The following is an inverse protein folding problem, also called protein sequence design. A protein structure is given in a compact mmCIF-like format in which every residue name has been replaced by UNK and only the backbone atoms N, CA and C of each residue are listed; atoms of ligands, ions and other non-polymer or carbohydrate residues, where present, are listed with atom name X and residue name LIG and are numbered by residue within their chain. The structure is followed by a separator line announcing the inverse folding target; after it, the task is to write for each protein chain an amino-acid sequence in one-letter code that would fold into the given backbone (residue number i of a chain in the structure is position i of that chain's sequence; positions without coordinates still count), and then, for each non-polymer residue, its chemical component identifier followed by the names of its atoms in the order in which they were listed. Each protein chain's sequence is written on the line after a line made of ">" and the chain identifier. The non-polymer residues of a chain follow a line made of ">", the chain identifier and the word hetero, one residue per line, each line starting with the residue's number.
data_IF_887701979393
#
_entry.id   IF_887701979393
#
_cell.length_a   1.000
_cell.length_b   1.000
_cell.length_c   1.000
_cell.angle_alpha   90.00
_cell.angle_beta   90.00
_cell.angle_gamma   90.00
#
_symmetry.space_group_name_H-M   'P 1'
#
loop_
_entity.id
_entity.type
_entity.pdbx_description
1 polymer ?
#
# COMPACT_ATOMS: atom_id res chain seq x y z
N UNK A 1 10.86 67.19 -14.57
CA UNK A 1 10.56 68.11 -16.35
C UNK A 1 11.02 66.91 -16.94
N UNK A 2 10.53 66.40 -18.18
CA UNK A 2 10.99 66.52 -19.39
C UNK A 2 12.13 65.27 -19.62
N UNK A 3 12.07 64.52 -21.14
CA UNK A 3 11.03 63.64 -22.14
C UNK A 3 11.99 62.50 -22.57
N UNK A 4 11.59 61.21 -22.35
CA UNK A 4 11.42 60.96 -23.91
C UNK A 4 11.71 60.62 -25.18
N UNK A 5 12.37 59.92 -25.77
CA UNK A 5 12.55 59.00 -26.81
C UNK A 5 13.65 58.56 -27.64
N UNK A 6 13.94 57.53 -27.62
CA UNK A 6 12.95 56.42 -29.13
C UNK A 6 13.67 56.84 -30.44
N UNK A 7 14.06 55.38 -30.39
CA UNK A 7 14.57 54.98 -31.80
C UNK A 7 14.22 53.36 -31.81
N UNK A 8 13.31 53.09 -32.33
CA UNK A 8 12.81 51.59 -33.13
C UNK A 8 13.31 51.30 -33.87
N UNK A 9 13.86 50.08 -34.33
CA UNK A 9 14.24 49.04 -34.83
C UNK A 9 13.71 47.03 -34.57
N UNK A 10 12.72 47.64 -35.29
CA UNK A 10 11.84 46.53 -35.62
C UNK A 10 12.72 45.30 -36.50
N UNK A 11 12.56 44.09 -36.56
CA UNK A 11 12.61 42.90 -37.51
C UNK A 11 12.17 41.98 -37.38
N UNK A 12 10.94 41.85 -37.95
CA UNK A 12 9.81 40.89 -38.23
C UNK A 12 10.38 39.54 -38.84
N UNK A 13 10.67 38.59 -38.44
CA UNK A 13 10.65 37.62 -39.25
C UNK A 13 10.17 36.43 -38.79
N UNK A 14 8.67 35.87 -39.17
CA UNK A 14 7.78 34.96 -38.78
C UNK A 14 8.25 33.66 -39.23
N UNK A 15 8.06 32.52 -38.39
CA UNK A 15 6.99 31.48 -38.42
C UNK A 15 7.99 30.15 -39.18
N UNK A 16 8.62 28.99 -38.76
CA UNK A 16 7.91 28.09 -38.70
C UNK A 16 8.24 27.01 -37.60
N UNK A 17 7.60 26.53 -36.66
CA UNK A 17 7.24 25.65 -35.56
C UNK A 17 8.56 24.37 -35.35
N UNK A 18 9.01 24.66 -34.46
CA UNK A 18 8.86 23.14 -33.06
C UNK A 18 8.87 23.53 -31.63
N UNK A 19 7.97 23.25 -31.44
CA UNK A 19 7.50 23.60 -29.49
C UNK A 19 8.15 22.71 -29.02
N UNK A 20 8.72 22.73 -27.56
CA UNK A 20 8.86 22.92 -26.32
C UNK A 20 9.72 23.75 -25.55
N UNK A 21 8.11 24.35 -25.10
CA UNK A 21 8.91 25.59 -23.45
C UNK A 21 7.83 24.87 -22.60
N UNK A 22 9.03 25.04 -21.62
CA UNK A 22 8.63 24.46 -20.54
C UNK A 22 7.20 23.67 -19.50
N UNK A 23 7.56 22.56 -19.75
CA UNK A 23 6.26 21.45 -18.18
C UNK A 23 6.86 22.46 -17.32
N UNK A 24 8.08 22.97 -16.99
CA UNK A 24 8.57 23.31 -15.41
C UNK A 24 7.88 24.40 -14.93
N UNK A 25 7.52 25.54 -15.67
CA UNK A 25 7.20 26.55 -15.44
C UNK A 25 5.84 26.45 -15.23
N UNK A 26 4.88 25.62 -15.78
CA UNK A 26 3.37 24.95 -15.69
C UNK A 26 3.53 24.52 -14.01
N UNK A 27 4.92 24.11 -13.64
CA UNK A 27 4.49 23.58 -12.48
C UNK A 27 4.61 24.54 -10.96
N UNK A 28 5.47 24.90 -11.63
CA UNK A 28 5.64 26.42 -10.25
C UNK A 28 4.76 27.10 -9.90
N UNK A 29 3.73 27.50 -11.16
CA UNK A 29 2.48 28.05 -11.42
C UNK A 29 1.31 27.21 -10.61
N UNK A 30 1.48 26.05 -10.84
CA UNK A 30 0.37 24.64 -9.85
C UNK A 30 1.34 23.94 -8.59
N UNK A 31 2.41 24.18 -8.38
CA UNK A 31 3.19 23.37 -7.20
C UNK A 31 4.10 24.15 -6.16
N UNK A 32 4.11 25.77 -6.73
CA UNK A 32 4.86 26.60 -6.03
C UNK A 32 4.83 25.97 -4.38
N UNK A 33 5.05 26.46 -3.29
CA UNK A 33 5.05 25.60 -2.27
C UNK A 33 4.24 26.53 -1.25
N UNK A 34 2.84 25.78 -1.29
CA UNK A 34 1.81 26.21 0.26
C UNK A 34 3.14 25.19 0.67
N UNK A 35 2.93 25.71 1.67
CA UNK A 35 3.39 25.45 3.21
C UNK A 35 3.14 23.97 3.71
N UNK A 36 4.11 22.97 3.85
CA UNK A 36 4.17 22.20 4.25
C UNK A 36 3.51 21.48 5.89
N UNK A 37 2.49 21.89 5.80
CA UNK A 37 1.47 21.57 7.03
C UNK A 37 0.09 20.85 6.79
N UNK A 38 0.27 20.61 5.44
CA UNK A 38 -1.25 19.75 5.14
C UNK A 38 -2.07 18.21 5.58
N UNK A 39 -2.00 18.83 7.10
CA UNK A 39 -2.83 17.86 7.94
C UNK A 39 -4.47 18.38 8.29
N UNK A 40 -4.63 19.03 7.26
CA UNK A 40 -6.03 20.09 7.25
C UNK A 40 -6.76 19.87 5.95
N UNK A 41 -7.84 19.17 6.10
CA UNK A 41 -8.47 18.80 4.78
C UNK A 41 -9.23 20.30 4.57
N UNK A 42 -9.63 20.50 3.68
CA UNK A 42 -9.71 22.03 2.64
C UNK A 42 -11.59 22.26 2.70
N UNK A 43 -12.21 22.77 4.06
CA UNK A 43 -13.37 22.55 4.47
C UNK A 43 -14.55 22.82 3.25
N UNK A 44 -15.42 22.33 2.95
CA UNK A 44 -16.41 23.30 1.67
C UNK A 44 -17.92 22.58 2.36
N UNK A 45 -18.62 22.96 1.11
CA UNK A 45 -19.74 23.09 1.47
C UNK A 45 -20.66 22.39 -0.09
N UNK A 46 -21.88 21.93 -0.01
CA UNK A 46 -22.52 21.49 -0.89
C UNK A 46 -23.95 20.83 -0.67
N UNK A 47 -24.71 21.92 -1.39
CA UNK A 47 -26.26 21.89 -1.44
C UNK A 47 -27.04 21.00 -2.14
N UNK A 48 -27.87 20.19 -1.57
CA UNK A 48 -28.59 18.88 -1.83
C UNK A 48 -30.18 19.72 -2.80
N UNK A 49 -29.86 19.40 -4.03
CA UNK A 49 -31.25 20.40 -4.14
C UNK A 49 -32.38 19.68 -3.95
N UNK A 50 -32.45 17.75 -3.95
CA UNK A 50 -33.37 17.29 -3.89
C UNK A 50 -34.21 17.69 -2.54
N UNK A 51 -33.63 18.39 -1.63
CA UNK A 51 -34.07 18.12 -0.32
C UNK A 51 -33.76 19.85 0.25
N UNK A 52 -32.94 20.32 -0.04
CA UNK A 52 -32.40 21.97 0.30
C UNK A 52 -31.17 22.03 1.60
N UNK A 53 -31.01 20.77 1.94
CA UNK A 53 -30.09 20.58 3.01
C UNK A 53 -28.52 20.67 2.24
N UNK A 54 -27.49 21.94 2.93
CA UNK A 54 -26.18 21.77 2.90
C UNK A 54 -25.84 21.17 3.80
N UNK A 55 -24.40 20.29 3.18
CA UNK A 55 -23.73 19.52 3.74
C UNK A 55 -22.76 19.74 3.57
N UNK A 56 -21.58 19.74 5.14
CA UNK A 56 -20.14 20.41 5.02
C UNK A 56 -19.50 19.18 4.04
N UNK A 57 -18.55 20.02 3.43
CA UNK A 57 -17.68 18.34 2.48
C UNK A 57 -16.06 18.63 3.36
N UNK A 58 -15.47 18.10 2.69
CA UNK A 58 -13.63 18.16 2.84
C UNK A 58 -12.86 17.45 1.54
N UNK A 59 -12.10 18.05 1.16
CA UNK A 59 -11.33 17.61 -0.09
C UNK A 59 -10.46 17.04 0.63
N UNK A 60 -9.79 15.80 0.14
CA UNK A 60 -8.94 14.92 0.18
C UNK A 60 -8.44 14.40 -1.27
N UNK A 61 -7.24 14.58 -1.25
CA UNK A 61 -6.14 14.30 -2.34
C UNK A 61 -7.50 15.38 -3.70
N UNK A 62 -7.54 14.53 -4.81
CA UNK A 62 -8.67 15.12 -5.68
C UNK A 62 -9.85 14.51 -5.34
N UNK A 63 -10.23 14.05 -4.24
CA UNK A 63 -11.86 13.66 -4.35
C UNK A 63 -12.36 14.92 -3.31
N UNK A 64 -13.49 15.03 -3.22
CA UNK A 64 -14.03 15.80 -2.56
C UNK A 64 -15.20 14.85 -1.40
N UNK A 65 -15.19 14.65 -0.28
CA UNK A 65 -15.92 14.04 0.58
C UNK A 65 -16.98 14.33 1.36
N UNK A 66 -18.45 14.27 1.27
CA UNK A 66 -18.81 14.68 2.44
C UNK A 66 -18.70 14.21 4.05
N UNK A 67 -18.56 15.27 4.69
CA UNK A 67 -18.21 15.88 6.02
C UNK A 67 -19.01 14.76 6.95
N UNK A 68 -20.65 15.25 6.46
CA UNK A 68 -21.57 14.23 6.99
C UNK A 68 -22.63 13.29 6.60
N UNK A 69 -22.90 12.74 7.24
CA UNK A 69 -23.58 11.46 6.67
C UNK A 69 -25.20 12.11 6.26
N UNK A 70 -25.46 11.57 4.91
CA UNK A 70 -26.40 11.66 4.06
C UNK A 70 -27.83 12.13 4.94
N UNK A 71 -28.63 13.00 4.97
CA UNK A 71 -29.96 12.65 5.56
C UNK A 71 -30.95 13.10 4.34
N UNK A 72 -30.72 13.31 3.40
CA UNK A 72 -31.49 13.07 2.43
C UNK A 72 -32.90 11.71 2.78
N UNK A 73 -34.18 12.54 2.84
CA UNK A 73 -35.89 11.50 2.85
C UNK A 73 -35.95 10.82 1.85
N UNK A 74 -35.27 9.45 1.67
CA UNK A 74 -36.37 8.62 0.59
C UNK A 74 -36.73 7.55 1.10
N UNK A 75 -37.66 7.03 0.29
CA UNK A 75 -38.49 5.79 0.42
C UNK A 75 -37.90 4.32 1.27
N UNK A 76 -37.55 4.05 2.27
CA UNK A 76 -37.04 3.11 2.93
C UNK A 76 -35.82 3.73 3.40
N UNK A 77 -35.58 5.03 3.89
CA UNK A 77 -34.63 5.27 4.41
C UNK A 77 -35.50 5.66 6.56
N UNK A 78 -34.53 5.36 7.07
CA UNK A 78 -34.65 5.59 8.30
C UNK A 78 -33.85 6.46 9.22
N UNK A 79 -34.85 6.95 10.23
CA UNK A 79 -33.85 7.59 11.63
C UNK A 79 -33.52 6.41 12.60
N UNK A 80 -32.17 6.72 13.02
CA UNK A 80 -31.94 5.98 14.34
C UNK A 80 -32.94 5.64 15.80
N UNK A 81 -33.71 4.38 16.01
CA UNK A 81 -34.54 4.39 16.75
C UNK A 81 -35.81 5.35 16.39
N UNK A 82 -36.33 5.50 14.91
CA UNK A 82 -36.99 5.77 14.49
C UNK A 82 -37.13 7.37 15.13
N UNK A 83 -36.32 8.11 15.75
CA UNK A 83 -36.21 9.57 15.91
C UNK A 83 -35.84 10.70 14.92
N UNK A 84 -36.57 11.69 14.91
CA UNK A 84 -36.22 12.54 14.20
C UNK A 84 -34.76 13.27 14.12
N UNK A 85 -34.80 13.60 15.93
CA UNK A 85 -33.46 14.06 16.16
C UNK A 85 -32.61 13.38 16.23
N UNK A 86 -31.95 12.23 16.08
CA UNK A 86 -31.30 11.11 15.25
C UNK A 86 -30.50 11.47 14.00
N UNK A 87 -31.85 11.55 13.42
CA UNK A 87 -31.91 11.96 11.97
C UNK A 87 -30.78 13.30 11.71
N UNK A 88 -31.11 14.39 12.65
CA UNK A 88 -30.52 15.75 12.59
C UNK A 88 -28.96 15.93 12.91
N UNK A 89 -28.70 14.52 13.86
CA UNK A 89 -27.50 14.39 14.52
C UNK A 89 -26.86 13.54 13.75
N UNK A 90 -27.39 12.28 13.21
CA UNK A 90 -26.66 11.56 12.55
C UNK A 90 -26.50 11.31 11.24
N UNK A 91 -27.43 11.87 10.41
CA UNK A 91 -27.90 11.43 9.24
C UNK A 91 -29.17 9.85 9.24
N UNK A 92 -29.69 9.90 7.81
CA UNK A 92 -30.49 9.02 8.14
C UNK A 92 -29.60 7.53 7.43
N UNK A 93 -30.21 6.49 7.87
CA UNK A 93 -30.11 5.48 7.69
C UNK A 93 -30.50 4.88 6.14
N UNK A 94 -29.88 4.33 5.14
CA UNK A 94 -30.00 3.78 3.91
C UNK A 94 -30.22 2.00 4.10
N UNK A 95 -30.96 1.34 3.32
CA UNK A 95 -31.06 0.21 3.08
C UNK A 95 -30.52 -0.19 1.22
N UNK A 96 -30.17 -1.35 1.19
CA UNK A 96 -30.10 -1.40 -0.55
C UNK A 96 -31.36 -1.29 -1.34
N UNK A 97 -31.39 -1.09 -2.59
CA UNK A 97 -29.89 -0.57 -2.83
C UNK A 97 -29.61 0.62 -2.84
N UNK A 98 -28.13 1.34 -3.24
CA UNK A 98 -27.52 2.74 -2.53
C UNK A 98 -27.38 3.24 -4.19
N UNK A 99 -27.84 2.71 -5.36
CA UNK A 99 -27.05 3.37 -6.63
C UNK A 99 -27.43 4.78 -6.37
N UNK A 100 -29.29 4.94 -6.08
CA UNK A 100 -29.68 6.51 -6.38
C UNK A 100 -30.07 6.85 -4.88
N UNK A 101 -28.83 7.16 -3.92
CA UNK A 101 -28.87 7.65 -2.63
C UNK A 101 -28.16 8.96 -2.47
N UNK A 102 -27.10 9.32 -3.51
CA UNK A 102 -26.38 10.41 -3.83
C UNK A 102 -26.73 11.63 -4.60
N UNK A 103 -26.83 12.67 -4.73
CA UNK A 103 -27.32 13.52 -4.86
C UNK A 103 -26.48 13.86 -6.75
N UNK A 104 -27.57 14.21 -7.62
CA UNK A 104 -26.37 14.48 -8.93
C UNK A 104 -25.21 15.04 -9.12
N UNK A 105 -24.04 14.34 -9.50
CA UNK A 105 -22.68 14.19 -9.35
C UNK A 105 -22.43 14.04 -8.22
N UNK A 106 -22.38 13.52 -7.48
CA UNK A 106 -21.40 12.67 -6.36
C UNK A 106 -22.40 11.29 -6.48
N UNK A 107 -21.48 10.50 -5.62
CA UNK A 107 -21.92 9.17 -5.41
C UNK A 107 -21.63 8.46 -4.09
N UNK A 108 -21.79 7.30 -4.16
CA UNK A 108 -21.70 6.34 -2.91
C UNK A 108 -19.91 5.88 -2.66
N UNK A 109 -19.11 6.23 -1.97
CA UNK A 109 -17.68 6.35 -2.37
C UNK A 109 -17.83 4.23 -2.54
N UNK A 110 -16.45 4.30 -3.36
CA UNK A 110 -16.22 2.24 -4.12
C UNK A 110 -15.47 2.03 -3.04
N UNK A 111 -14.89 0.81 -3.17
CA UNK A 111 -13.50 0.50 -2.46
C UNK A 111 -12.35 1.35 -2.25
N UNK A 112 -11.59 1.47 -3.90
CA UNK A 112 -10.72 2.41 -4.30
C UNK A 112 -10.48 3.97 -3.41
N UNK A 113 -11.61 4.43 -3.47
CA UNK A 113 -11.93 6.02 -2.83
C UNK A 113 -11.78 5.72 -1.47
N UNK A 114 -12.21 5.17 -0.69
CA UNK A 114 -12.31 4.50 0.62
C UNK A 114 -10.57 4.47 0.90
N UNK A 115 -9.92 3.53 0.10
CA UNK A 115 -8.63 2.86 0.12
C UNK A 115 -7.63 4.97 0.01
N UNK A 116 -8.25 5.20 -1.19
CA UNK A 116 -7.51 6.25 -1.40
C UNK A 116 -7.48 7.32 -0.26
N UNK A 117 -8.73 7.81 0.71
CA UNK A 117 -8.67 8.56 1.91
C UNK A 117 -8.02 7.93 3.08
N UNK A 118 -8.16 6.67 3.18
CA UNK A 118 -6.93 6.01 4.29
C UNK A 118 -5.16 6.72 4.33
N UNK A 119 -5.09 6.28 2.61
CA UNK A 119 -3.78 7.16 2.74
C UNK A 119 -3.13 8.23 3.22
N UNK A 120 -4.42 9.21 2.94
CA UNK A 120 -4.24 10.79 3.91
C UNK A 120 -4.46 10.66 5.47
N UNK A 121 -5.37 9.96 5.74
CA UNK A 121 -5.63 9.90 7.16
C UNK A 121 -5.73 8.85 8.09
N UNK A 122 -5.72 8.80 9.37
CA UNK A 122 -5.35 7.25 10.26
C UNK A 122 -6.95 7.63 10.66
N UNK A 123 -7.77 5.98 10.97
CA UNK A 123 -9.01 6.11 11.53
C UNK A 123 -9.63 6.73 12.84
N UNK A 124 -8.08 7.48 13.58
CA UNK A 124 -9.00 8.37 15.08
C UNK A 124 -8.59 10.13 14.28
N UNK A 125 -8.30 10.08 13.04
CA UNK A 125 -8.13 11.59 12.36
C UNK A 125 -9.56 11.77 11.45
N UNK A 126 -10.06 10.21 10.90
CA UNK A 126 -11.50 10.58 10.32
C UNK A 126 -12.43 10.57 11.66
N UNK A 127 -12.34 10.28 12.62
CA UNK A 127 -13.51 10.00 14.14
C UNK A 127 -13.69 11.76 14.06
N UNK A 128 -15.11 12.15 14.23
CA UNK A 128 -15.54 13.31 15.01
C UNK A 128 -15.27 13.02 16.30
N UNK A 129 -14.81 13.97 17.58
CA UNK A 129 -14.58 14.32 18.93
C UNK A 129 -15.46 13.56 19.37
N UNK A 130 -16.23 14.05 19.43
CA UNK A 130 -17.53 13.02 20.25
C UNK A 130 -17.82 11.69 19.78
N UNK A 131 -16.90 11.37 19.17
CA UNK A 131 -16.84 9.78 19.12
C UNK A 131 -15.64 9.25 18.88
N UNK A 132 -14.87 9.95 19.94
CA UNK A 132 -13.20 9.25 20.69
C UNK A 132 -12.07 9.61 19.54
N UNK A 133 -12.18 10.26 17.97
CA UNK A 133 -11.35 10.65 17.44
C UNK A 133 -10.91 12.16 17.68
N UNK A 134 -9.86 12.28 17.18
CA UNK A 134 -9.12 13.64 16.91
C UNK A 134 -9.71 14.77 16.30
N UNK A 135 -10.50 13.75 15.12
CA UNK A 135 -11.15 14.93 14.02
C UNK A 135 -10.38 15.82 13.22
N UNK A 136 -8.85 15.22 12.90
CA UNK A 136 -7.57 15.88 12.33
C UNK A 136 -8.28 16.67 11.43
N UNK A 137 -8.60 16.25 10.29
CA UNK A 137 -8.74 16.36 8.64
C UNK A 137 -10.45 17.09 8.53
N UNK A 138 -11.25 17.19 9.34
CA UNK A 138 -12.79 17.69 9.50
C UNK A 138 -13.67 16.85 8.90
N UNK A 139 -13.37 15.35 9.05
CA UNK A 139 -14.11 14.51 8.10
C UNK A 139 -15.21 13.99 9.28
N UNK A 140 -15.05 14.39 10.45
CA UNK A 140 -15.98 14.10 11.77
C UNK A 140 -16.95 12.70 11.44
N UNK A 141 -16.47 12.18 11.39
CA UNK A 141 -17.41 10.54 11.10
C UNK A 141 -18.37 10.65 12.35
N UNK A 142 -19.58 9.93 12.32
CA UNK A 142 -20.51 9.63 13.70
C UNK A 142 -21.31 8.92 12.75
N UNK A 143 -21.45 7.71 14.15
CA UNK A 143 -21.47 6.30 13.99
C UNK A 143 -23.03 5.91 14.54
N UNK A 144 -23.73 5.44 13.71
CA UNK A 144 -25.21 4.82 13.97
C UNK A 144 -25.72 3.89 12.91
N UNK A 145 -26.29 2.64 13.58
CA UNK A 145 -26.93 1.81 12.74
C UNK A 145 -25.94 0.28 13.26
N UNK A 146 -26.25 -1.30 11.85
CA UNK A 146 -26.22 -2.03 12.84
C UNK A 146 -25.36 -2.89 11.89
N UNK A 147 -24.35 -3.80 12.07
CA UNK A 147 -23.36 -4.46 10.92
C UNK A 147 -22.53 -5.77 11.66
N UNK A 148 -22.04 -6.66 11.22
CA UNK A 148 -21.06 -7.43 11.79
C UNK A 148 -19.63 -6.78 11.89
N UNK A 149 -18.60 -7.48 12.67
CA UNK A 149 -18.09 -6.75 13.56
C UNK A 149 -16.45 -7.55 13.18
N UNK A 150 -15.27 -7.17 12.78
CA UNK A 150 -14.03 -7.71 12.61
C UNK A 150 -13.53 -6.74 13.15
N UNK A 151 -12.32 -7.14 14.35
CA UNK A 151 -11.30 -6.37 14.87
C UNK A 151 -10.17 -6.02 13.91
N UNK A 152 -9.42 -4.96 13.54
CA UNK A 152 -8.24 -4.62 12.88
C UNK A 152 -7.05 -5.57 12.49
N UNK A 153 -7.12 -6.30 13.62
CA UNK A 153 -5.61 -7.20 13.93
C UNK A 153 -6.16 -8.46 12.75
N UNK A 154 -7.20 -8.81 13.28
CA UNK A 154 -8.23 -9.92 12.87
C UNK A 154 -8.49 -10.27 11.24
N UNK A 155 -8.73 -8.48 11.09
CA UNK A 155 -9.03 -8.47 9.52
C UNK A 155 -7.58 -8.30 9.19
N UNK A 156 -6.19 -7.93 9.87
CA UNK A 156 -4.89 -8.02 8.84
C UNK A 156 -4.55 -9.47 9.37
N UNK A 157 -4.66 -9.75 10.05
CA UNK A 157 -4.25 -11.47 10.16
C UNK A 157 -5.21 -12.70 9.53
N UNK A 158 -6.44 -12.42 8.76
CA UNK A 158 -6.81 -13.43 7.78
C UNK A 158 -6.86 -12.96 6.64
N UNK A 159 -5.37 -12.31 5.88
CA UNK A 159 -5.10 -12.33 4.77
C UNK A 159 -5.23 -12.77 3.75
N UNK A 160 -6.01 -12.57 2.99
CA UNK A 160 -5.89 -13.28 1.50
C UNK A 160 -4.56 -12.99 1.06
N UNK A 161 -3.41 -12.50 1.26
CA UNK A 161 -1.62 -12.81 1.43
C UNK A 161 -1.97 -13.96 0.44
N UNK A 162 -1.43 -14.09 -0.81
CA UNK A 162 -0.88 -14.98 -1.23
C UNK A 162 0.43 -15.74 -0.07
N UNK A 163 0.42 -16.81 -0.37
CA UNK A 163 1.16 -17.88 1.25
C UNK A 163 2.73 -18.07 0.40
N UNK A 164 3.10 -16.99 -0.24
CA UNK A 164 4.18 -16.58 -0.91
C UNK A 164 5.62 -15.97 0.73
N UNK A 165 6.38 -17.12 0.74
CA UNK A 165 7.54 -17.06 1.91
C UNK A 165 8.75 -16.45 0.66
N UNK A 166 9.26 -15.14 1.04
CA UNK A 166 10.77 -15.04 0.59
C UNK A 166 11.62 -14.82 1.60
N UNK A 167 12.83 -15.63 1.20
CA UNK A 167 13.79 -15.60 2.16
C UNK A 167 15.35 -15.17 1.78
N UNK A 168 16.14 -14.68 2.31
CA UNK A 168 17.01 -13.69 1.90
C UNK A 168 18.30 -14.87 2.98
N UNK A 169 19.69 -15.19 2.12
CA UNK A 169 20.60 -15.29 2.35
C UNK A 169 22.36 -14.48 2.41
N UNK A 170 22.75 -13.90 2.89
CA UNK A 170 23.82 -12.98 2.35
C UNK A 170 24.66 -13.53 2.45
N UNK A 171 25.84 -13.92 1.51
CA UNK A 171 26.71 -14.71 0.66
C UNK A 171 27.97 -14.30 0.40
N UNK A 172 29.08 -15.45 0.44
CA UNK A 172 30.20 -15.29 0.23
C UNK A 172 30.48 -16.31 -0.85
N UNK A 173 29.47 -16.70 -1.40
CA UNK A 173 29.71 -18.33 -2.20
C UNK A 173 30.28 -17.81 -3.66
N UNK A 174 31.34 -18.10 -4.12
CA UNK A 174 31.97 -17.65 -5.11
C UNK A 174 33.00 -16.48 -5.64
N UNK A 175 33.00 -15.98 -3.73
CA UNK A 175 33.61 -14.30 -3.92
C UNK A 175 34.58 -14.31 -2.36
N UNK A 176 35.09 -15.14 -2.72
CA UNK A 176 35.73 -14.82 -1.55
C UNK A 176 37.13 -14.44 -1.36
N UNK A 177 37.15 -13.53 -2.30
CA UNK A 177 38.72 -12.60 -2.75
C UNK A 177 38.47 -11.52 -2.27
N UNK A 178 37.36 -11.26 -2.23
CA UNK A 178 36.50 -9.79 -1.31
C UNK A 178 35.82 -10.00 -0.30
N UNK A 179 34.84 -11.40 -0.30
CA UNK A 179 34.14 -11.58 0.85
C UNK A 179 34.49 -12.92 1.63
N UNK A 180 35.51 -13.05 2.60
CA UNK A 180 35.87 -13.84 3.19
C UNK A 180 36.31 -13.40 4.86
N UNK A 181 36.29 -14.59 6.02
CA UNK A 181 36.73 -14.59 7.15
C UNK A 181 38.09 -13.32 7.13
N UNK A 182 38.00 -12.34 7.37
CA UNK A 182 39.14 -11.58 7.82
C UNK A 182 38.95 -10.34 7.45
N UNK A 183 38.40 -10.48 6.21
CA UNK A 183 37.99 -8.99 5.01
C UNK A 183 37.17 -8.34 5.65
N UNK A 184 36.40 -6.79 5.89
CA UNK A 184 35.68 -6.30 6.55
C UNK A 184 33.93 -6.72 5.31
N UNK A 185 33.12 -7.15 6.28
CA UNK A 185 31.93 -7.94 5.80
C UNK A 185 31.02 -6.89 4.74
N UNK A 186 31.60 -5.23 4.74
CA UNK A 186 31.08 -4.24 4.18
C UNK A 186 31.37 -4.35 2.39
N UNK A 187 32.61 -5.14 2.26
CA UNK A 187 33.07 -5.63 0.69
C UNK A 187 32.21 -6.34 0.33
N UNK A 188 31.33 -7.46 1.11
CA UNK A 188 30.10 -8.60 0.44
C UNK A 188 29.63 -7.79 -0.64
N UNK A 189 28.83 -8.65 -1.31
CA UNK A 189 28.29 -8.30 -2.37
C UNK A 189 26.62 -9.34 -2.48
N UNK A 190 26.67 -10.06 -2.47
CA UNK A 190 26.45 -11.65 -3.04
C UNK A 190 25.02 -11.86 -2.21
N UNK A 191 23.86 -12.31 -2.55
CA UNK A 191 22.79 -13.01 -1.68
C UNK A 191 22.31 -13.80 -2.50
N UNK A 192 21.57 -15.50 -2.44
CA UNK A 192 20.64 -16.14 -2.71
C UNK A 192 19.45 -15.45 -1.77
N UNK A 193 18.49 -15.72 -2.74
CA UNK A 193 16.91 -15.47 -2.68
C UNK A 193 16.01 -16.30 -2.99
N UNK A 194 15.51 -16.86 -1.98
CA UNK A 194 14.50 -18.23 -2.48
C UNK A 194 12.72 -17.23 -2.32
N UNK A 195 11.95 -17.56 -3.22
CA UNK A 195 10.45 -17.92 -2.90
C UNK A 195 10.06 -18.84 -3.10
N UNK A 196 9.06 -18.87 -2.07
CA UNK A 196 8.28 -20.28 -1.89
C UNK A 196 6.76 -20.14 -2.54
N UNK A 197 6.57 -20.84 -3.38
CA UNK A 197 4.55 -20.59 -3.25
C UNK A 197 4.42 -21.91 -3.03
N UNK A 198 3.73 -21.07 -1.75
CA UNK A 198 2.69 -22.10 -0.70
C UNK A 198 0.94 -22.06 -0.95
N UNK A 199 0.78 -21.66 -1.87
CA UNK A 199 -0.28 -21.48 -2.47
C UNK A 199 -0.95 -22.68 -3.20
N UNK A 200 -2.46 -23.27 -3.32
CA UNK A 200 -2.72 -24.01 -3.75
C UNK A 200 -2.65 -24.53 -5.37
N UNK A 201 -2.28 -23.16 -5.98
CA UNK A 201 -2.01 -22.65 -7.18
C UNK A 201 -0.79 -22.73 -7.30
N UNK A 202 -0.46 -22.66 -8.82
CA UNK A 202 0.41 -22.47 -9.45
C UNK A 202 0.63 -20.49 -9.36
N UNK A 203 2.06 -19.40 -9.61
CA UNK A 203 1.51 -18.27 -9.72
C UNK A 203 2.83 -17.85 -10.58
N UNK A 204 2.50 -16.67 -11.27
CA UNK A 204 2.99 -16.52 -12.47
C UNK A 204 3.15 -14.80 -12.87
N UNK A 205 3.94 -14.14 -12.73
CA UNK A 205 3.94 -13.18 -13.15
C UNK A 205 4.20 -11.84 -12.20
N UNK A 206 5.20 -12.50 -11.16
CA UNK A 206 5.20 -12.05 -9.82
C UNK A 206 6.28 -10.89 -10.00
N UNK A 207 6.71 -9.91 -9.62
CA UNK A 207 7.93 -9.29 -9.15
C UNK A 207 7.50 -8.91 -7.50
N UNK A 208 9.22 -8.69 -7.12
CA UNK A 208 9.59 -8.36 -5.73
C UNK A 208 10.18 -7.05 -5.84
N UNK A 209 9.89 -6.18 -4.50
CA UNK A 209 10.70 -4.98 -4.19
C UNK A 209 11.39 -5.01 -3.61
N UNK A 210 12.91 -4.79 -3.58
CA UNK A 210 13.91 -5.16 -2.79
C UNK A 210 14.23 -3.64 -2.33
N UNK A 211 13.97 -3.34 -1.50
CA UNK A 211 14.35 -1.91 -0.56
C UNK A 211 15.84 -1.84 -0.22
N UNK A 212 16.59 -1.33 -0.33
CA UNK A 212 18.28 -1.06 -0.26
C UNK A 212 18.58 0.15 0.13
N UNK A 213 17.57 1.24 0.24
CA UNK A 213 17.44 2.66 0.94
C UNK A 213 17.99 3.78 0.05
N UNK A 214 19.17 3.16 -0.90
CA UNK A 214 19.42 4.41 -2.12
C UNK A 214 19.02 4.11 -3.67
N UNK A 215 19.15 5.29 -4.54
CA UNK A 215 19.14 4.68 -5.86
C UNK A 215 20.03 4.20 -6.25
N UNK A 216 20.55 3.37 -6.98
CA UNK A 216 21.72 2.75 -7.60
C UNK A 216 21.54 2.56 -8.94
N UNK A 217 22.79 3.19 -9.52
CA UNK A 217 22.64 2.95 -11.59
C UNK A 217 23.21 1.74 -11.73
N UNK A 218 24.24 0.87 -10.78
CA UNK A 218 24.13 -0.50 -11.34
C UNK A 218 23.32 -1.68 -10.62
N UNK A 219 22.45 -2.40 -12.18
CA UNK A 219 21.38 -3.33 -11.70
C UNK A 219 22.45 -4.68 -11.20
N UNK A 220 22.33 -5.67 -10.33
CA UNK A 220 22.56 -6.83 -10.27
C UNK A 220 22.17 -7.82 -11.38
N UNK A 221 23.37 -8.58 -11.04
CA UNK A 221 22.94 -9.71 -12.41
C UNK A 221 23.09 -11.34 -11.12
N UNK A 222 22.32 -12.65 -12.14
CA UNK A 222 21.90 -13.61 -11.48
C UNK A 222 22.24 -14.34 -12.29
N UNK A 223 23.64 -14.97 -12.06
CA UNK A 223 24.34 -16.71 -12.61
C UNK A 223 23.75 -18.07 -12.59
N UNK A 224 23.10 -17.59 -11.23
CA UNK A 224 22.19 -18.59 -10.73
C UNK A 224 21.07 -18.47 -10.30
N UNK A 225 20.37 -19.60 -11.19
CA UNK A 225 18.76 -19.48 -10.54
C UNK A 225 18.27 -20.75 -11.18
N UNK A 226 17.40 -21.42 -10.36
CA UNK A 226 17.20 -22.83 -10.13
C UNK A 226 15.72 -22.99 -9.47
N UNK A 227 14.68 -23.49 -10.27
CA UNK A 227 13.21 -23.63 -10.26
C UNK A 227 13.04 -25.18 -10.02
N UNK A 228 12.26 -25.23 -8.17
CA UNK A 228 11.81 -26.39 -8.05
C UNK A 228 10.08 -26.68 -7.75
N UNK A 229 9.70 -27.81 -7.87
CA UNK A 229 8.31 -27.94 -7.80
C UNK A 229 8.31 -28.50 -6.34
N UNK A 230 6.98 -28.68 -6.42
CA UNK A 230 6.26 -28.70 -4.88
C UNK A 230 6.72 -30.44 -4.25
N UNK A 231 7.19 -30.88 -5.18
CA UNK A 231 7.98 -32.48 -4.60
C UNK A 231 9.20 -32.11 -4.03
N UNK A 232 9.82 -31.03 -4.40
CA UNK A 232 11.39 -30.73 -4.38
C UNK A 232 12.29 -30.90 -5.24
N UNK A 233 11.32 -31.69 -6.33
CA UNK A 233 12.64 -32.20 -7.90
C UNK A 233 12.74 -30.75 -8.39
N UNK A 234 13.88 -30.48 -8.93
CA UNK A 234 13.89 -29.47 -10.05
C UNK A 234 13.47 -29.60 -11.28
N UNK A 235 12.33 -28.62 -11.58
CA UNK A 235 11.85 -28.57 -12.72
C UNK A 235 12.00 -27.79 -14.04
N UNK A 236 13.22 -26.88 -13.31
CA UNK A 236 14.03 -25.68 -14.64
C UNK A 236 14.66 -24.65 -13.86
N UNK A 237 15.91 -24.06 -15.11
CA UNK A 237 15.93 -22.99 -14.82
C UNK A 237 15.27 -21.84 -14.85
N UNK A 238 14.98 -20.93 -14.46
CA UNK A 238 14.25 -19.70 -13.83
C UNK A 238 14.79 -18.66 -14.51
N UNK A 239 14.19 -17.58 -15.61
CA UNK A 239 14.89 -16.67 -16.12
C UNK A 239 14.05 -15.16 -14.67
N UNK A 240 15.53 -14.73 -14.31
CA UNK A 240 15.44 -13.79 -12.99
C UNK A 240 15.69 -12.51 -13.30
N UNK A 241 15.42 -11.39 -13.87
CA UNK A 241 15.66 -10.03 -14.46
C UNK A 241 15.35 -8.95 -13.39
N UNK A 242 16.27 -7.97 -13.39
CA UNK A 242 16.33 -6.73 -12.53
C UNK A 242 16.38 -5.58 -13.59
N UNK A 243 15.91 -4.59 -13.08
CA UNK A 243 15.00 -3.19 -13.25
C UNK A 243 16.22 -2.54 -12.88
N UNK A 244 15.97 -1.10 -13.44
CA UNK A 244 16.56 0.05 -12.79
C UNK A 244 15.77 0.41 -11.81
N UNK A 245 15.99 1.18 -10.48
CA UNK A 245 15.70 1.27 -9.48
C UNK A 245 14.66 2.52 -9.59
N UNK A 246 13.42 2.21 -9.07
CA UNK A 246 12.27 2.75 -9.01
C UNK A 246 11.73 3.36 -7.64
N UNK A 247 12.09 5.08 -7.52
CA UNK A 247 10.74 5.09 -6.45
C UNK A 247 9.57 4.64 -5.71
N UNK A 248 9.40 4.16 -5.12
CA UNK A 248 7.80 3.98 -4.70
C UNK A 248 7.32 5.61 -4.50
N UNK A 249 6.07 5.59 -3.86
CA UNK A 249 5.00 6.63 -3.62
C UNK A 249 5.41 7.42 -2.90
N UNK A 250 6.46 7.57 -1.74
CA UNK A 250 7.13 7.95 -1.13
C UNK A 250 8.78 8.65 -1.12
N UNK A 251 9.00 8.12 -2.55
CA UNK A 251 10.59 8.65 -2.89
C UNK A 251 11.40 7.65 -2.32
N UNK A 252 11.01 6.03 -1.63
CA UNK A 252 12.24 5.62 -1.49
C UNK A 252 12.08 4.27 -2.73
N UNK A 253 13.60 4.13 -2.45
CA UNK A 253 13.78 3.37 -4.22
C UNK A 253 14.43 2.27 -3.64
N UNK A 254 13.49 1.15 -4.43
CA UNK A 254 13.43 -0.57 -4.52
C UNK A 254 13.83 -1.18 -6.05
N UNK A 255 14.69 -2.02 -5.68
CA UNK A 255 15.08 -3.17 -6.67
C UNK A 255 14.30 -3.84 -7.17
N UNK A 256 13.52 -3.50 -8.60
CA UNK A 256 12.35 -4.47 -8.81
C UNK A 256 12.96 -5.95 -9.43
N UNK A 257 12.69 -6.84 -8.99
CA UNK A 257 12.71 -8.27 -9.10
C UNK A 257 12.13 -9.13 -9.88
N UNK A 258 12.10 -9.13 -11.12
CA UNK A 258 10.99 -10.04 -12.15
C UNK A 258 11.47 -11.36 -11.90
N UNK A 259 10.37 -12.21 -11.95
CA UNK A 259 10.60 -13.84 -11.94
C UNK A 259 9.26 -14.18 -13.08
N UNK A 260 10.35 -14.45 -14.22
CA UNK A 260 9.50 -14.56 -15.94
C UNK A 260 8.76 -15.93 -15.50
N UNK A 261 9.15 -16.95 -15.00
CA UNK A 261 8.44 -18.35 -14.87
C UNK A 261 7.51 -18.48 -13.68
N UNK A 262 6.47 -18.94 -14.08
CA UNK A 262 5.61 -20.00 -13.10
C UNK A 262 6.13 -20.59 -12.34
N UNK A 263 5.67 -20.41 -10.87
CA UNK A 263 6.29 -21.05 -9.53
C UNK A 263 5.29 -21.93 -9.38
N UNK A 264 5.30 -23.45 -9.79
CA UNK A 264 4.26 -24.31 -9.46
C UNK A 264 3.52 -24.30 -7.99
N UNK A 265 2.49 -25.07 -7.47
CA UNK A 265 2.02 -25.00 -6.10
C UNK A 265 2.95 -25.74 -5.44
N UNK A 266 3.35 -25.53 -4.17
CA UNK A 266 4.12 -25.99 -3.03
C UNK A 266 5.51 -26.08 -3.73
N UNK A 267 5.80 -25.40 -5.13
CA UNK A 267 7.29 -24.99 -5.80
C UNK A 267 7.73 -23.84 -5.07
N UNK A 268 8.78 -23.57 -5.52
CA UNK A 268 9.94 -22.59 -4.65
C UNK A 268 11.09 -22.47 -6.39
N UNK A 269 12.01 -21.10 -6.20
CA UNK A 269 12.78 -20.88 -6.84
C UNK A 269 13.96 -20.40 -5.84
N UNK A 270 15.44 -20.39 -6.30
CA UNK A 270 16.18 -20.16 -5.67
C UNK A 270 17.21 -19.11 -7.15
N UNK A 271 17.54 -18.08 -6.57
CA UNK A 271 18.44 -17.27 -7.78
C UNK A 271 19.19 -15.97 -6.39
N UNK A 272 20.36 -15.96 -7.80
CA UNK A 272 21.57 -15.27 -7.03
C UNK A 272 21.48 -13.85 -7.26
N UNK A 273 21.87 -12.61 -6.49
CA UNK A 273 21.51 -11.45 -6.68
C UNK A 273 23.37 -11.28 -6.38
N UNK A 274 23.59 -10.43 -7.63
CA UNK A 274 25.17 -10.32 -7.80
C UNK A 274 25.59 -8.79 -8.31
N UNK A 275 26.09 -8.00 -7.32
CA UNK A 275 26.93 -6.63 -8.20
C UNK A 275 28.32 -6.93 -8.31
N UNK A 276 28.74 -6.48 -9.31
CA UNK A 276 29.87 -6.51 -9.64
C UNK A 276 30.51 -5.51 -9.36
N UNK A 277 29.93 -4.09 -8.91
CA UNK A 277 31.34 -3.40 -8.37
C UNK A 277 30.84 -2.76 -7.31
N UNK A 278 29.18 -2.81 -6.81
CA UNK A 278 28.84 -2.41 -5.39
C UNK A 278 28.68 -3.12 -4.38
N UNK A 279 28.83 -3.26 -3.33
CA UNK A 279 28.87 -4.21 -2.06
C UNK A 279 28.02 -3.44 -1.05
N UNK A 280 27.55 -3.98 0.02
CA UNK A 280 26.90 -3.75 1.28
C UNK A 280 27.21 -2.53 2.05
N UNK A 281 28.93 -1.80 1.35
CA UNK A 281 28.55 -0.77 1.79
C UNK A 281 28.13 0.80 1.05
N UNK A 282 27.23 0.41 0.01
CA UNK A 282 26.54 1.20 -0.57
C UNK A 282 25.09 1.32 -0.34
N UNK A 283 24.44 0.04 0.57
CA UNK A 283 23.46 0.33 0.89
C UNK A 283 22.90 1.45 2.04
N UNK A 284 21.60 1.49 1.84
CA UNK A 284 21.49 3.25 3.04
C UNK A 284 20.90 2.76 4.02
N UNK A 285 21.18 3.54 5.15
CA UNK A 285 20.73 3.04 6.23
C UNK A 285 19.60 3.04 6.70
N UNK A 286 18.59 3.29 5.84
CA UNK A 286 17.14 3.06 5.31
C UNK A 286 17.05 1.93 4.40
N UNK A 287 18.20 0.94 4.03
CA UNK A 287 17.28 -0.23 3.92
C UNK A 287 16.48 -1.29 4.03
N UNK A 288 15.42 -0.78 4.03
CA UNK A 288 13.66 -1.23 4.70
C UNK A 288 13.90 -2.73 4.58
N UNK A 289 14.02 -3.47 3.71
CA UNK A 289 14.28 -5.07 3.35
C UNK A 289 15.41 -5.54 4.44
N UNK A 290 16.50 -5.03 4.72
CA UNK A 290 17.05 -5.43 4.98
C UNK A 290 17.39 -5.24 6.93
N UNK A 291 17.00 -4.10 7.09
CA UNK A 291 16.89 -3.12 8.32
C UNK A 291 15.75 -4.73 9.75
N UNK A 292 16.18 -4.27 10.93
CA UNK A 292 15.49 -4.65 11.61
C UNK A 292 13.94 -3.75 12.07
N UNK A 293 12.61 -4.44 12.28
CA UNK A 293 11.42 -4.28 12.24
C UNK A 293 10.89 -4.50 13.76
N UNK A 294 11.11 -4.31 15.23
CA UNK A 294 11.27 -4.88 16.26
C UNK A 294 10.24 -3.69 17.31
N UNK A 295 9.86 -2.67 16.83
CA UNK A 295 9.02 -1.83 17.60
C UNK A 295 7.35 -1.94 17.37
N UNK A 296 7.00 -1.57 18.17
CA UNK A 296 5.05 -1.69 17.91
C UNK A 296 4.65 -0.83 16.55
N UNK A 297 5.16 -0.31 16.24
CA UNK A 297 4.69 -0.04 14.56
C UNK A 297 5.44 -1.03 13.61
N UNK A 298 5.80 -2.07 13.88
CA UNK A 298 6.50 -3.17 13.19
C UNK A 298 5.22 -4.04 12.53
N UNK A 299 5.04 -4.06 11.06
CA UNK A 299 3.95 -5.14 10.88
C UNK A 299 4.23 -6.42 11.36
N UNK A 300 5.08 -6.84 11.22
CA UNK A 300 5.40 -8.66 11.65
C UNK A 300 7.12 -8.33 12.23
N UNK A 301 7.11 -8.71 13.30
CA UNK A 301 8.46 -8.60 14.13
C UNK A 301 9.94 -9.14 13.25
N UNK A 302 10.76 -8.58 12.99
CA UNK A 302 11.71 -9.19 12.05
C UNK A 302 13.59 -8.65 12.70
N UNK A 303 13.89 -9.65 12.84
CA UNK A 303 15.07 -8.83 13.53
C UNK A 303 16.00 -8.47 12.21
N UNK A 304 15.75 -8.02 10.91
CA UNK A 304 16.48 -8.08 9.65
C UNK A 304 18.14 -8.94 9.11
N UNK A 305 18.32 -8.60 8.39
CA UNK A 305 19.26 -9.08 7.74
C UNK A 305 20.63 -9.27 8.00
N UNK A 306 21.30 -10.04 8.90
CA UNK A 306 22.74 -9.54 9.77
C UNK A 306 23.24 -10.30 8.28
N UNK A 307 23.95 -9.05 7.82
CA UNK A 307 25.13 -8.79 6.55
C UNK A 307 26.41 -9.44 6.78
N UNK A 308 27.00 -9.02 8.26
CA UNK A 308 27.85 -9.17 9.25
C UNK A 308 28.28 -10.69 8.73
N UNK A 309 27.52 -11.84 8.56
CA UNK A 309 27.78 -13.19 8.20
C UNK A 309 28.09 -13.68 6.92
N UNK A 310 27.61 -12.71 5.86
CA UNK A 310 28.04 -13.01 4.31
C UNK A 310 29.14 -13.98 4.95
N UNK A 311 30.62 -13.58 4.84
CA UNK A 311 32.36 -13.91 4.86
C UNK A 311 32.04 -15.11 5.38
N UNK A 312 31.51 -15.87 6.07
CA UNK A 312 31.05 -17.48 6.37
C UNK A 312 29.99 -18.03 6.00
N UNK A 313 29.14 -17.79 5.20
CA UNK A 313 28.21 -18.28 4.30
C UNK A 313 28.50 -18.97 2.88
N UNK A 314 29.61 -19.69 2.79
CA UNK A 314 30.13 -19.66 1.89
C UNK A 314 29.41 -21.08 0.63
N UNK A 315 28.75 -21.64 1.21
CA UNK A 315 27.67 -22.87 0.89
C UNK A 315 26.97 -22.23 -0.48
N UNK A 316 26.82 -23.40 -1.40
CA UNK A 316 25.94 -23.11 -3.16
C UNK A 316 24.63 -22.30 -2.55
N UNK A 317 23.70 -22.09 -3.23
CA UNK A 317 22.57 -21.49 -3.47
C UNK A 317 21.11 -22.91 -2.32
N UNK A 318 22.33 -24.20 -2.00
CA UNK A 318 20.72 -25.18 -1.86
C UNK A 318 21.32 -25.40 -0.42
N UNK A 319 22.40 -24.77 0.16
CA UNK A 319 23.04 -24.87 1.52
C UNK A 319 22.03 -24.42 2.30
N UNK A 320 20.97 -24.68 3.17
CA UNK A 320 19.92 -23.93 4.00
C UNK A 320 21.07 -23.92 5.98
N UNK A 321 22.36 -24.69 5.93
CA UNK A 321 22.66 -24.45 7.22
C UNK A 321 24.27 -24.09 6.93
N UNK A 322 24.77 -22.69 7.53
CA UNK A 322 26.33 -22.80 7.42
C UNK A 322 26.46 -22.38 9.08
N UNK A 323 27.74 -22.31 8.74
CA UNK A 323 28.59 -21.77 10.15
C UNK A 323 28.52 -20.24 10.59
N UNK A 324 28.28 -19.64 11.69
CA UNK A 324 28.88 -18.57 12.11
C UNK A 324 29.43 -17.74 12.42
N UNK A 325 29.92 -16.67 12.50
CA UNK A 325 30.99 -15.88 13.15
C UNK A 325 31.91 -17.03 14.14
N UNK A 326 30.57 -17.25 15.35
CA UNK A 326 31.02 -17.84 16.65
C UNK A 326 31.23 -19.19 16.63
N UNK A 327 31.09 -20.04 15.11
CA UNK A 327 31.49 -21.49 15.03
C UNK A 327 29.96 -22.25 15.05
N UNK A 328 28.91 -21.43 14.90
CA UNK A 328 27.73 -22.40 15.33
C UNK A 328 26.97 -22.91 13.91
N UNK A 329 26.36 -23.93 13.74
CA UNK A 329 25.41 -24.56 13.12
C UNK A 329 23.80 -22.68 13.32
N UNK A 330 23.67 -22.21 11.85
CA UNK A 330 22.72 -21.17 11.93
C UNK A 330 22.04 -21.50 11.19
N UNK A 331 20.81 -20.94 10.85
CA UNK A 331 19.78 -21.43 9.37
C UNK A 331 20.77 -20.17 8.58
N UNK A 332 21.25 -20.49 7.29
CA UNK A 332 21.86 -19.54 6.46
C UNK A 332 20.71 -18.57 5.65
N UNK A 333 19.34 -18.99 5.49
CA UNK A 333 18.68 -17.99 4.63
C UNK A 333 17.48 -17.49 6.06
N UNK A 334 17.25 -16.23 5.91
CA UNK A 334 15.83 -16.23 6.54
C UNK A 334 15.04 -15.32 6.21
N UNK A 335 13.66 -15.68 6.60
CA UNK A 335 12.71 -15.69 6.04
C UNK A 335 12.37 -13.53 6.32
N UNK A 336 11.98 -13.58 5.24
CA UNK A 336 12.11 -11.96 4.96
C UNK A 336 10.59 -11.44 5.08
N UNK A 337 9.62 -10.73 5.87
CA UNK A 337 8.19 -10.20 5.42
C UNK A 337 8.16 -9.01 4.73
N UNK A 338 9.81 -8.15 4.69
CA UNK A 338 10.02 -6.67 4.14
C UNK A 338 10.05 -6.48 3.11
N UNK A 339 10.13 -7.90 1.86
CA UNK A 339 10.22 -7.86 0.56
C UNK A 339 8.61 -8.03 0.34
N UNK A 340 7.84 -7.03 -0.03
CA UNK A 340 6.87 -7.38 -0.98
C UNK A 340 6.90 -7.89 -2.52
N UNK A 341 5.68 -8.50 -2.74
CA UNK A 341 5.14 -8.99 -3.77
C UNK A 341 4.21 -8.95 -4.07
N UNK A 342 4.50 -8.61 -5.66
CA UNK A 342 3.38 -7.90 -6.50
C UNK A 342 3.33 -8.58 -7.65
N UNK A 343 1.64 -8.80 -8.40
CA UNK A 343 1.30 -9.05 -9.06
C UNK A 343 0.32 -7.85 -10.02
N UNK A 344 1.00 -7.88 -11.35
CA UNK A 344 -0.04 -7.16 -12.22
C UNK A 344 -0.27 -5.59 -11.52
N UNK A 345 1.03 -5.40 -10.77
CA UNK A 345 0.89 -3.48 -9.93
C UNK A 345 0.40 -4.00 -8.68
N UNK A 346 -0.18 -4.71 -8.37
CA UNK A 346 -1.00 -4.99 -7.27
C UNK A 346 -0.17 -6.10 -5.88
N UNK A 347 0.13 -5.40 -4.82
CA UNK A 347 0.72 -6.24 -3.67
C UNK A 347 0.09 -7.88 -3.34
N UNK A 348 0.79 -8.62 -3.07
CA UNK A 348 0.09 -10.27 -3.04
C UNK A 348 0.89 -10.61 -1.88
N UNK A 349 1.76 -9.91 -1.11
CA UNK A 349 2.47 -10.74 0.05
C UNK A 349 3.49 -9.93 0.29
N UNK A 350 4.07 -9.91 1.82
CA UNK A 350 5.41 -8.93 2.48
C UNK A 350 4.59 -7.40 2.72
N UNK A 351 5.77 -6.80 3.15
CA UNK A 351 5.59 -5.17 3.56
C UNK A 351 6.06 -4.30 2.99
N UNK A 352 6.39 -3.64 2.21
CA UNK A 352 6.84 -2.63 2.23
C UNK A 352 6.96 -0.75 3.20
N UNK A 353 8.08 -0.21 3.28
CA UNK A 353 8.18 1.05 3.74
C UNK A 353 6.88 1.44 3.66
N UNK A 354 5.78 1.59 2.68
CA UNK A 354 4.77 2.45 2.46
C UNK A 354 4.06 1.09 2.50
N UNK A 355 3.20 0.34 3.10
CA UNK A 355 2.17 -0.54 3.12
C UNK A 355 0.97 0.03 2.96
N UNK A 356 0.36 0.01 1.65
CA UNK A 356 -1.19 0.03 1.51
C UNK A 356 -1.48 -1.42 1.75
N UNK A 357 -2.41 -1.45 2.79
CA UNK A 357 -3.32 -3.09 2.38
C UNK A 357 -3.87 -2.95 1.40
N UNK A 358 -3.44 -4.41 0.72
CA UNK A 358 -3.98 -4.84 -0.47
C UNK A 358 -4.76 -5.91 0.09
N UNK A 359 -6.21 -5.54 0.15
CA UNK A 359 -7.53 -6.01 -0.30
C UNK A 359 -8.22 -6.88 0.69
N UNK A 360 -8.93 -7.08 1.50
CA UNK A 360 -10.47 -8.19 1.37
C UNK A 360 -11.34 -8.16 0.55
N UNK A 361 -11.91 -7.33 0.09
CA UNK A 361 -12.92 -7.66 -0.86
C UNK A 361 -13.12 -7.42 -2.22
N UNK A 362 -13.73 -8.87 -2.43
CA UNK A 362 -13.98 -9.06 -3.93
C UNK A 362 -14.84 -7.60 -4.78
N UNK A 363 -14.75 -8.02 -5.81
CA UNK A 363 -15.83 -7.07 -7.09
C UNK A 363 -17.14 -7.46 -6.63
N UNK A 364 -17.64 -6.01 -5.70
CA UNK A 364 -18.84 -6.45 -5.14
C UNK A 364 -18.70 -6.32 -4.00
N UNK A 365 -18.28 -5.81 -3.23
CA UNK A 365 -18.01 -5.69 -1.88
C UNK A 365 -17.72 -4.39 -1.49
N UNK A 366 -18.95 -3.94 -0.48
CA UNK A 366 -18.22 -2.78 0.44
C UNK A 366 -18.05 -2.22 1.68
N UNK A 367 -17.11 -1.56 2.16
CA UNK A 367 -16.78 -1.15 3.54
C UNK A 367 -17.45 -0.49 3.96
N UNK A 368 -17.59 -0.20 5.08
CA UNK A 368 -18.42 0.94 6.17
C UNK A 368 -17.65 1.21 7.18
N UNK A 369 -16.95 1.92 7.81
CA UNK A 369 -16.01 1.76 8.76
C UNK A 369 -16.93 2.31 9.94
N UNK A 370 -16.59 1.05 11.16
CA UNK A 370 -17.07 2.12 12.79
C UNK A 370 -15.91 1.17 13.01
N UNK A 371 -15.21 1.85 14.34
CA UNK A 371 -14.80 1.88 15.24
C UNK A 371 -15.02 1.96 16.44
N UNK A 372 -15.30 0.92 17.45
CA UNK A 372 -15.81 1.15 19.07
C UNK A 372 -14.69 1.19 19.70
N UNK A 373 -15.25 1.84 21.08
CA UNK A 373 -14.56 1.85 22.25
C UNK A 373 -14.74 1.47 22.95
N UNK A 374 -15.03 0.21 23.69
CA UNK A 374 -15.49 -0.47 25.10
C UNK A 374 -14.58 -1.48 25.26
N UNK A 375 -13.87 -1.42 26.89
CA UNK A 375 -12.85 -1.62 27.01
C UNK A 375 -11.53 -2.36 26.62
N UNK A 376 -10.44 -1.91 26.89
CA UNK A 376 -9.20 -2.39 26.29
C UNK A 376 -9.03 -2.36 24.72
N UNK A 377 -8.27 -1.60 24.28
CA UNK A 377 -6.60 -0.92 23.50
C UNK A 377 -6.95 -2.03 21.91
N UNK A 378 -8.34 -2.13 20.75
CA UNK A 378 -7.96 -2.06 19.77
C UNK A 378 -8.88 -1.81 18.88
N UNK A 379 -8.13 -1.08 17.81
CA UNK A 379 -9.70 -0.29 17.27
C UNK A 379 -9.87 -1.51 15.66
N UNK A 380 -11.81 -1.65 15.71
CA UNK A 380 -12.27 -2.35 14.39
C UNK A 380 -12.86 -1.58 13.31
N UNK A 381 -13.12 -2.78 12.52
CA UNK A 381 -13.59 -2.46 11.12
C UNK A 381 -15.11 -3.42 10.97
N UNK A 382 -16.02 -2.46 10.58
CA UNK A 382 -17.35 -3.19 10.16
C UNK A 382 -17.33 -3.53 8.54
N UNK A 383 -17.64 -4.33 7.88
CA UNK A 383 -17.52 -4.16 6.42
C UNK A 383 -19.24 -4.92 6.69
N UNK A 384 -19.81 -4.99 5.13
CA UNK A 384 -20.96 -5.89 4.48
C UNK A 384 -20.47 -6.52 3.37
N UNK A 385 -20.38 -7.86 3.47
CA UNK A 385 -20.18 -8.53 2.50
C UNK A 385 -21.76 -9.20 1.35
N UNK A 386 -21.30 -8.65 -0.09
CA UNK A 386 -22.50 -8.24 -0.32
C UNK A 386 -22.51 -9.37 -1.50
N UNK A 387 -21.19 -10.44 -1.76
CA UNK A 387 -20.93 -11.43 -2.57
C UNK A 387 -21.66 -12.50 -2.53
N UNK A 388 -22.90 -12.35 -1.64
CA UNK A 388 -23.30 -13.79 -1.55
C UNK A 388 -25.01 -13.85 -3.02
N UNK A 389 -24.90 -13.92 -3.73
CA UNK A 389 -25.61 -14.21 -4.99
C UNK A 389 -26.68 -15.12 -3.71
N UNK A 390 -28.27 -14.69 -3.46
CA UNK A 390 -29.35 -14.85 -2.98
C UNK A 390 -28.56 -15.60 -1.28
N UNK A 391 -29.06 -14.37 -0.41
CA UNK A 391 -29.39 -15.18 0.91
C UNK A 391 -30.35 -15.85 1.56
N UNK A 392 -29.73 -17.40 1.56
CA UNK A 392 -30.27 -17.87 2.36
C UNK A 392 -31.72 -17.29 3.31
N UNK A 393 -31.37 -15.94 3.91
CA UNK A 393 -31.76 -14.76 4.51
C UNK A 393 -33.00 -14.44 4.25
N UNK A 394 -33.98 -14.45 4.91
CA UNK A 394 -35.39 -14.24 4.04
C UNK A 394 -35.42 -12.55 4.02
N UNK A 395 -36.81 -12.64 3.20
CA UNK A 395 -36.98 -10.92 2.81
C UNK A 395 -37.43 -10.08 4.07
N UNK A 396 -37.70 -10.77 5.08
CA UNK A 396 -37.44 -9.70 6.31
C UNK A 396 -36.18 -9.47 7.26
N UNK A 397 -35.01 -10.31 6.64
CA UNK A 397 -33.75 -9.87 7.79
C UNK A 397 -33.05 -8.71 7.03
N UNK A 398 -32.94 -8.36 5.77
CA UNK A 398 -32.74 -7.15 4.67
C UNK A 398 -33.38 -5.91 5.15
N UNK A 399 -34.00 -5.90 6.08
CA UNK A 399 -35.13 -5.49 7.33
C UNK A 399 -33.98 -4.62 8.45
N UNK A 400 -33.22 -5.34 8.24
CA UNK A 400 -32.17 -4.91 9.63
C UNK A 400 -30.96 -4.33 9.59
N UNK A 401 -30.15 -4.40 8.44
CA UNK A 401 -29.06 -3.70 7.71
C UNK A 401 -29.24 -2.13 7.02
N UNK A 402 -29.80 -0.65 7.92
CA UNK A 402 -29.17 -0.06 7.53
C UNK A 402 -28.04 1.09 7.75
N UNK A 403 -27.50 1.34 6.85
CA UNK A 403 -26.10 2.13 7.26
C UNK A 403 -26.18 3.75 6.96
N UNK A 404 -25.57 4.39 7.17
CA UNK A 404 -25.08 5.84 7.00
C UNK A 404 -24.22 6.16 5.82
N UNK A 405 -24.93 6.85 4.87
CA UNK A 405 -24.15 6.75 3.66
C UNK A 405 -23.34 8.80 3.49
N UNK A 406 -22.19 8.12 2.92
CA UNK A 406 -21.61 9.67 2.61
C UNK A 406 -21.54 9.48 1.24
N UNK A 407 -21.56 10.88 0.71
CA UNK A 407 -21.28 10.45 -0.86
C UNK A 407 -20.11 11.12 -1.01
N UNK A 408 -19.60 11.12 -2.62
CA UNK A 408 -18.51 11.83 -2.90
C UNK A 408 -17.93 12.39 -4.34
N UNK A 409 -17.25 13.25 -4.54
CA UNK A 409 -17.29 13.17 -6.25
C UNK A 409 -16.10 13.62 -6.32
N UNK A 410 -15.27 13.56 -7.76
CA UNK A 410 -13.93 14.31 -8.45
C UNK A 410 -14.01 15.30 -8.58
N UNK A 411 -13.26 16.05 -7.98
CA UNK A 411 -12.74 17.40 -8.66
C UNK A 411 -12.65 18.06 -9.95
#
# INVERSE_FOLDING_TARGET
>A
MRRLFGVIVSVFVVASLCACTDYAQKIQDEYGPEDSSGKDGVSGEMTDYRDGRTYKTVSVGKVEWMAENLSYAKSGSLCFFNSPKLCDKYGRLYGWPLSDVCPDGWHVPDEGEWRDLFSFATPSALRSKNAGGTDAIGFSVKYVGAGEVVDIPTYMSESNDAKIDVKVKPSAYQNTDNCAPGYDWLNCADFFIEVHNNESNAISGMDLRFYLGNEFIETPVSYISQLFGGEGNTVGISQVSFDSYVPDENGQYYLPIKIANEIPSGGWIVFQLKWLTMTYANFGTDAWSLAAHTGNDAFVSFDGIDLSQAPYFTGNELEQWEVDFYGNTVEAFKSDPYIPVYFDGARIAGYGPYYQPALFFGENELAVFWTSTQGSSRDWIYYVDISKDEPEISEDDLANYYLPVRCIRYK
#
